data_IF_821800139856
#
_entry.id   IF_821800139856
#
_cell.length_a   1.000
_cell.length_b   1.000
_cell.length_c   1.000
_cell.angle_alpha   90.00
_cell.angle_beta   90.00
_cell.angle_gamma   90.00
#
_symmetry.space_group_name_H-M   'P 1'
#
loop_
_entity.id
_entity.type
_entity.pdbx_description
1 polymer ?
#
# COMPACT_ATOMS: atom_id res chain seq x y z
N UNK A 1 -6.10 4.31 -11.21
CA UNK A 1 -5.76 5.61 -9.92
C UNK A 1 -6.75 6.31 -9.58
N UNK A 2 -6.89 7.06 -10.93
CA UNK A 2 -7.86 8.29 -10.43
C UNK A 2 -9.64 7.60 -10.76
N UNK A 3 -9.81 6.54 -10.55
CA UNK A 3 -11.50 6.01 -10.76
C UNK A 3 -11.59 5.94 -9.32
N UNK A 4 -10.53 6.09 -8.31
CA UNK A 4 -11.35 5.93 -6.93
C UNK A 4 -11.74 7.05 -6.05
N UNK A 5 -10.15 7.78 -5.64
CA UNK A 5 -10.29 9.22 -5.35
C UNK A 5 -10.27 10.49 -6.51
N UNK A 6 -10.17 10.59 -7.79
CA UNK A 6 -9.81 11.23 -8.47
C UNK A 6 -8.87 12.21 -7.85
N UNK A 7 -7.98 11.82 -8.21
CA UNK A 7 -6.43 11.61 -7.24
C UNK A 7 -5.58 10.76 -7.91
N UNK A 8 -4.05 11.02 -8.19
CA UNK A 8 -3.25 10.14 -8.16
C UNK A 8 -2.62 9.33 -6.66
N UNK A 9 -2.46 7.90 -6.57
CA UNK A 9 -2.50 7.61 -5.02
C UNK A 9 -1.13 7.93 -4.35
N UNK A 10 -0.11 8.61 -5.23
CA UNK A 10 1.11 9.04 -5.00
C UNK A 10 0.59 10.24 -3.98
N UNK A 11 -0.19 10.73 -4.09
CA UNK A 11 -0.69 12.04 -3.57
C UNK A 11 -1.03 12.03 -2.61
N UNK A 12 -1.87 10.65 -1.56
CA UNK A 12 -2.79 10.35 -0.27
C UNK A 12 -1.93 10.34 0.48
N UNK A 13 -2.39 10.88 1.14
CA UNK A 13 -1.06 11.37 3.17
C UNK A 13 -2.43 11.45 4.19
N UNK A 14 -1.79 10.86 5.52
CA UNK A 14 -2.53 10.51 6.48
C UNK A 14 -3.59 9.80 6.77
N UNK A 15 -5.10 11.05 6.84
CA UNK A 15 -6.08 10.54 6.55
C UNK A 15 -7.06 9.81 5.39
N UNK A 16 -6.43 10.25 4.65
CA UNK A 16 -7.05 10.32 3.05
C UNK A 16 -6.00 8.59 2.92
N UNK A 17 -4.84 8.87 3.08
CA UNK A 17 -4.12 7.01 2.64
C UNK A 17 -4.82 6.32 3.29
N UNK A 18 -5.25 6.69 5.04
CA UNK A 18 -6.13 5.39 5.57
C UNK A 18 -7.61 4.88 4.89
N UNK A 19 -8.26 6.22 4.82
CA UNK A 19 -10.02 5.73 4.03
C UNK A 19 -9.65 5.50 2.91
N UNK A 20 -8.69 5.64 1.38
CA UNK A 20 -8.62 4.70 0.63
C UNK A 20 -7.87 3.51 0.61
N UNK A 21 -7.14 3.37 1.28
CA UNK A 21 -6.16 1.94 1.64
C UNK A 21 -6.84 0.67 2.96
N UNK A 22 -7.86 0.31 2.26
CA UNK A 22 -8.88 -0.83 3.12
C UNK A 22 -7.76 -2.36 2.85
N UNK A 23 -7.08 -2.85 3.84
CA UNK A 23 -6.00 -3.99 3.61
C UNK A 23 -7.02 -5.08 4.24
N UNK A 24 -7.03 -6.19 3.25
CA UNK A 24 -7.63 -7.30 3.96
C UNK A 24 -6.46 -7.88 5.24
N UNK A 25 -7.39 -9.02 5.82
CA UNK A 25 -6.28 -8.95 7.18
C UNK A 25 -4.98 -10.05 6.92
N UNK A 26 -5.15 -10.90 5.72
CA UNK A 26 -4.09 -11.15 5.70
C UNK A 26 -2.78 -10.11 4.92
N UNK A 27 -3.03 -9.26 4.16
CA UNK A 27 -2.01 -8.05 3.70
C UNK A 27 -2.12 -7.06 5.30
N UNK A 28 -2.94 -6.71 6.15
CA UNK A 28 -2.47 -6.15 7.15
C UNK A 28 -1.14 -7.09 8.27
N UNK A 29 -1.53 -7.87 8.43
CA UNK A 29 -0.29 -9.12 9.00
C UNK A 29 0.83 -9.31 8.25
N UNK A 30 1.04 -8.95 6.51
CA UNK A 30 1.65 -9.20 5.85
C UNK A 30 2.70 -8.12 5.90
N UNK A 31 2.31 -6.84 6.16
CA UNK A 31 2.79 -5.20 6.59
C UNK A 31 3.35 -5.46 7.45
N UNK A 32 2.56 -5.97 8.31
CA UNK A 32 3.36 -6.06 9.87
C UNK A 32 4.31 -6.80 10.37
N UNK A 33 4.14 -7.70 9.84
CA UNK A 33 5.32 -8.20 9.49
C UNK A 33 6.81 -7.95 8.81
N UNK A 34 6.73 -7.26 7.67
CA UNK A 34 7.82 -6.97 6.96
C UNK A 34 8.07 -5.77 7.16
N UNK A 35 7.13 -4.75 7.91
CA UNK A 35 7.29 -3.37 8.95
C UNK A 35 8.78 -3.88 10.09
N UNK A 36 8.72 -4.43 11.04
CA UNK A 36 8.94 -5.44 12.00
C UNK A 36 10.32 -5.42 11.74
N UNK A 37 10.29 -6.24 11.02
CA UNK A 37 11.51 -7.27 9.84
C UNK A 37 12.04 -6.18 9.39
N UNK A 38 11.72 -5.32 8.53
CA UNK A 38 12.55 -4.01 7.75
C UNK A 38 12.86 -2.33 8.26
N UNK A 39 12.71 -3.01 9.73
CA UNK A 39 12.38 -1.38 10.48
C UNK A 39 12.13 -0.01 9.54
N UNK A 40 10.32 -0.51 9.08
CA UNK A 40 9.93 0.54 7.85
C UNK A 40 9.95 1.96 9.11
N UNK A 41 10.20 2.90 8.29
CA UNK A 41 10.09 4.35 9.37
C UNK A 41 8.32 4.51 8.96
N UNK A 42 7.62 5.79 9.62
CA UNK A 42 6.15 5.45 9.55
C UNK A 42 6.25 6.20 7.79
N UNK A 43 7.22 6.91 6.86
CA UNK A 43 7.71 7.53 5.41
C UNK A 43 7.47 6.30 4.45
N UNK A 44 8.27 5.41 5.06
CA UNK A 44 8.13 4.48 4.58
C UNK A 44 7.37 3.19 4.47
N UNK A 45 6.44 3.53 5.15
CA UNK A 45 5.13 2.93 5.34
C UNK A 45 4.24 3.02 4.80
N UNK A 46 4.12 4.60 4.91
CA UNK A 46 2.96 5.18 3.96
C UNK A 46 4.01 4.92 2.54
N UNK A 47 4.87 5.52 1.81
CA UNK A 47 4.75 4.99 0.79
C UNK A 47 4.33 3.41 0.22
N UNK A 48 5.03 2.60 0.88
CA UNK A 48 4.56 0.99 0.75
C UNK A 48 2.87 1.16 0.81
N UNK A 49 2.01 1.98 1.27
CA UNK A 49 0.74 1.44 1.57
C UNK A 49 0.70 2.14 0.02
N UNK A 50 0.63 3.48 -0.68
CA UNK A 50 0.53 3.90 -1.67
C UNK A 50 0.81 3.16 -2.50
N UNK A 51 1.78 2.53 -3.09
CA UNK A 51 2.28 1.61 -4.08
C UNK A 51 1.60 0.36 -4.02
N UNK A 52 1.29 -0.24 -2.82
CA UNK A 52 0.59 -1.56 -2.56
C UNK A 52 -1.19 -1.34 -3.55
N UNK A 53 -1.75 0.30 -3.25
CA UNK A 53 -3.06 0.82 -3.49
C UNK A 53 -3.14 0.84 -5.20
N UNK A 54 -1.77 1.39 -5.36
CA UNK A 54 -1.48 1.82 -7.01
C UNK A 54 -1.65 0.23 -7.31
N UNK A 55 -1.42 -0.88 -7.54
CA UNK A 55 -1.19 -2.08 -7.83
C UNK A 55 -2.51 -2.85 -7.94
N UNK A 56 -3.02 -2.86 -6.85
CA UNK A 56 -4.21 -3.03 -6.33
C UNK A 56 -5.43 -2.45 -7.10
N UNK A 57 -5.39 -1.24 -7.80
CA UNK A 57 -6.00 -0.31 -9.05
C UNK A 57 -5.63 -0.59 -10.07
N UNK A 58 -4.42 -0.82 -10.30
CA UNK A 58 -4.04 -1.50 -11.46
C UNK A 58 -4.60 -2.56 -11.81
N UNK A 59 -4.86 -4.02 -10.92
CA UNK A 59 -5.51 -5.22 -10.97
C UNK A 59 -6.90 -4.95 -10.66
N UNK A 60 -7.41 -4.14 -10.29
CA UNK A 60 -9.10 -3.87 -10.57
C UNK A 60 -9.36 -4.07 -9.21
N UNK A 61 -8.62 -4.42 -7.69
CA UNK A 61 -9.09 -5.08 -6.70
C UNK A 61 -9.48 -3.77 -5.87
N UNK A 62 -10.63 -4.35 -5.37
CA UNK A 62 -11.31 -3.17 -4.55
C UNK A 62 -10.60 -3.50 -3.32
N UNK A 63 -9.71 -4.24 -2.52
CA UNK A 63 -8.31 -3.83 -1.26
C UNK A 63 -7.76 -4.05 -1.88
N UNK A 64 -6.83 -3.71 -0.20
CA UNK A 64 -5.44 -4.29 -0.84
C UNK A 64 -4.99 -5.66 -0.11
N UNK A 65 -4.70 -6.50 -0.73
CA UNK A 65 -4.34 -8.06 -0.24
C UNK A 65 -2.94 -8.33 -0.15
N UNK A 66 -2.46 -9.48 0.06
CA UNK A 66 -1.61 -9.80 0.70
C UNK A 66 -0.31 -9.45 -0.34
N UNK A 67 -0.51 -10.04 -1.73
CA UNK A 67 -0.22 -9.86 -2.98
C UNK A 67 0.17 -8.80 -3.60
N UNK A 68 -0.09 -7.65 -3.67
CA UNK A 68 -0.27 -6.37 -3.82
C UNK A 68 0.53 -5.80 -2.79
N UNK A 69 1.21 -6.03 -1.31
CA UNK A 69 1.92 -5.70 -0.12
C UNK A 69 3.45 -6.14 -0.30
N UNK A 70 3.05 -7.57 -1.14
CA UNK A 70 4.02 -8.35 -1.42
C UNK A 70 5.23 -8.09 -2.79
N UNK A 71 4.18 -7.15 -3.91
CA UNK A 71 4.82 -6.49 -4.74
C UNK A 71 5.38 -5.49 -4.54
N UNK A 72 4.64 -4.90 -3.62
CA UNK A 72 4.90 -3.17 -3.60
C UNK A 72 6.41 -3.51 -2.74
N UNK A 73 6.45 -4.48 -1.92
CA UNK A 73 7.55 -4.79 -0.66
C UNK A 73 8.71 -5.00 -1.88
N UNK A 74 8.54 -5.91 -2.87
CA UNK A 74 9.59 -5.93 -4.16
C UNK A 74 9.73 -4.90 -4.83
N UNK A 75 9.30 -4.48 -5.32
CA UNK A 75 9.75 -2.79 -5.77
C UNK A 75 10.67 -2.15 -5.00
N UNK A 76 10.54 -2.12 -3.61
CA UNK A 76 11.10 -1.36 -2.69
C UNK A 76 12.72 -1.61 -2.40
N UNK A 77 12.96 -2.68 -2.85
CA UNK A 77 14.37 -3.13 -3.27
C UNK A 77 15.01 -2.58 -4.42
N UNK A 78 14.23 -1.55 -5.42
CA UNK A 78 14.58 -0.71 -6.67
C UNK A 78 14.10 0.63 -6.68
N UNK A 79 13.69 1.36 -5.32
CA UNK A 79 13.46 2.58 -5.32
C UNK A 79 14.26 3.15 -3.94
#
# INVERSE_FOLDING_TARGET
>A
MLARQGRPNGELAGKALREHVRLTSGAENHLQAAAKRMLLSARSYDRLLRVARTIADLQRAESVEENHVAEALAYRKTL
#
